data_IF_990201387978
#
_entry.id   IF_990201387978
#
_cell.length_a   1.000
_cell.length_b   1.000
_cell.length_c   1.000
_cell.angle_alpha   90.00
_cell.angle_beta   90.00
_cell.angle_gamma   90.00
#
_symmetry.space_group_name_H-M   'P 1'
#
loop_
_entity.id
_entity.type
_entity.pdbx_description
1 polymer ?
#
# COMPACT_ATOMS: atom_id res chain seq x y z
N UNK A 1 -6.74 -17.83 -2.99
CA UNK A 1 -8.07 -17.32 -1.90
C UNK A 1 -7.62 -16.59 -0.63
N UNK A 2 -8.44 -15.43 -0.86
CA UNK A 2 -8.06 -14.40 -0.22
C UNK A 2 -8.43 -14.83 1.10
N UNK A 3 -6.92 -14.44 1.97
CA UNK A 3 -7.95 -14.96 3.64
C UNK A 3 -8.82 -13.79 3.94
N UNK A 4 -10.14 -14.28 4.45
CA UNK A 4 -11.00 -13.38 5.20
C UNK A 4 -10.94 -13.53 6.75
N UNK A 5 -11.51 -12.58 7.19
CA UNK A 5 -11.64 -12.56 8.60
C UNK A 5 -12.45 -13.98 9.46
N UNK A 6 -11.54 -14.86 9.27
CA UNK A 6 -12.01 -16.08 10.15
C UNK A 6 -11.37 -16.61 11.23
N UNK A 7 -11.91 -16.53 13.03
CA UNK A 7 -11.23 -16.99 13.59
C UNK A 7 -12.25 -18.83 13.97
N UNK A 8 -11.20 -19.42 14.50
CA UNK A 8 -11.64 -20.71 14.66
C UNK A 8 -12.09 -20.61 15.92
N UNK A 9 -13.45 -20.90 15.99
CA UNK A 9 -14.36 -20.96 17.11
C UNK A 9 -13.68 -22.23 18.20
N UNK A 10 -13.03 -22.38 19.37
CA UNK A 10 -12.90 -23.51 20.03
C UNK A 10 -13.77 -24.06 20.51
N UNK A 11 -15.12 -24.32 19.79
CA UNK A 11 -16.49 -25.11 19.19
C UNK A 11 -16.98 -24.69 17.91
N UNK A 12 -15.86 -25.55 17.20
CA UNK A 12 -16.39 -26.92 15.87
C UNK A 12 -17.46 -25.79 15.04
N UNK A 13 -17.42 -24.44 15.08
CA UNK A 13 -18.79 -23.66 14.43
C UNK A 13 -17.78 -22.35 13.72
N UNK A 14 -18.14 -22.09 12.46
CA UNK A 14 -18.02 -20.73 11.70
C UNK A 14 -19.06 -19.71 12.20
N UNK A 15 -19.39 -19.22 13.21
CA UNK A 15 -20.20 -17.86 13.46
C UNK A 15 -19.33 -16.33 12.72
N UNK A 16 -20.27 -16.44 11.94
CA UNK A 16 -19.32 -14.47 11.41
C UNK A 16 -19.42 -13.68 12.12
N UNK A 17 -18.77 -13.62 13.33
CA UNK A 17 -18.78 -12.20 13.99
C UNK A 17 -18.18 -11.30 13.60
N UNK A 18 -18.90 -9.84 13.80
CA UNK A 18 -18.79 -8.86 13.41
C UNK A 18 -17.19 -8.31 13.89
N UNK A 19 -16.00 -8.41 13.29
CA UNK A 19 -14.51 -7.96 14.32
C UNK A 19 -14.68 -6.24 13.52
N UNK A 20 -13.93 -6.17 14.78
CA UNK A 20 -13.59 -4.50 15.14
C UNK A 20 -13.08 -4.29 14.20
N UNK A 21 -13.10 -3.05 13.16
CA UNK A 21 -12.35 -2.73 12.85
C UNK A 21 -11.83 -1.37 13.03
N UNK A 22 -10.37 -0.84 13.12
CA UNK A 22 -10.31 0.71 13.21
C UNK A 22 -9.06 1.21 11.95
N UNK A 23 -10.27 2.40 11.95
CA UNK A 23 -9.26 3.04 10.26
C UNK A 23 -8.72 3.78 10.90
N UNK A 24 -7.16 3.48 10.06
CA UNK A 24 -5.78 3.85 10.73
C UNK A 24 -5.02 4.98 9.74
N UNK A 25 -5.63 4.94 8.25
CA UNK A 25 -5.89 6.44 7.36
C UNK A 25 -6.70 6.03 6.42
N UNK A 26 -7.19 7.45 5.97
CA UNK A 26 -8.23 7.32 4.58
C UNK A 26 -7.55 8.67 3.98
N UNK A 27 -8.23 8.35 2.41
CA UNK A 27 -7.89 9.63 1.75
C UNK A 27 -8.79 9.51 1.02
N UNK A 28 -9.99 10.20 0.96
CA UNK A 28 -11.45 10.65 -0.03
C UNK A 28 -10.91 11.06 -1.56
N UNK A 29 -11.76 9.78 -2.04
CA UNK A 29 -11.56 9.40 -3.72
C UNK A 29 -10.33 8.53 -4.14
N UNK A 30 -9.49 7.87 -3.35
CA UNK A 30 -8.91 7.36 -3.11
C UNK A 30 -8.96 6.08 -2.88
N UNK A 31 -9.45 6.02 -0.87
CA UNK A 31 -9.20 4.30 -0.21
C UNK A 31 -8.67 4.91 0.69
N UNK A 32 -8.88 3.76 1.50
CA UNK A 32 -8.68 3.55 3.24
C UNK A 32 -8.08 2.37 3.68
N UNK A 33 -7.45 2.40 5.09
CA UNK A 33 -7.12 1.50 5.53
C UNK A 33 -7.22 1.22 7.04
N UNK A 34 -7.62 0.13 7.30
CA UNK A 34 -8.64 -0.11 8.79
C UNK A 34 -7.07 -1.44 9.41
N UNK A 35 -7.21 -1.06 10.33
CA UNK A 35 -6.75 -3.07 11.42
C UNK A 35 -7.65 -3.45 11.88
N UNK A 36 -7.82 -4.64 11.69
CA UNK A 36 -8.94 -5.64 12.07
C UNK A 36 -8.26 -6.32 13.94
N UNK A 37 -9.35 -6.23 14.60
CA UNK A 37 -9.08 -7.16 15.88
C UNK A 37 -8.72 -8.60 15.84
N UNK A 38 -8.52 -9.41 14.79
CA UNK A 38 -7.95 -10.43 14.06
C UNK A 38 -6.64 -10.73 13.87
N UNK A 39 -5.84 -9.28 13.43
CA UNK A 39 -4.54 -9.32 13.24
C UNK A 39 -4.25 -9.07 11.66
N UNK A 40 -5.17 -8.99 11.33
CA UNK A 40 -5.51 -8.66 9.70
C UNK A 40 -5.66 -7.05 9.33
N UNK A 41 -5.54 -6.57 8.22
CA UNK A 41 -5.04 -5.27 7.12
C UNK A 41 -6.19 -5.33 6.59
N UNK A 42 -6.79 -4.04 6.22
CA UNK A 42 -7.50 -4.10 5.06
C UNK A 42 -7.29 -2.80 4.31
N UNK A 43 -6.99 -3.49 3.02
CA UNK A 43 -7.04 -1.90 2.35
C UNK A 43 -7.71 -1.91 1.20
N UNK A 44 -8.31 -1.29 1.26
CA UNK A 44 -9.68 -0.66 0.25
C UNK A 44 -8.97 0.47 -0.73
N UNK A 45 -8.92 0.45 -2.01
CA UNK A 45 -8.98 1.19 -2.88
C UNK A 45 -10.01 1.41 -4.14
N UNK A 46 -9.95 1.99 -4.79
CA UNK A 46 -11.04 1.62 -6.22
C UNK A 46 -11.08 0.58 -6.76
N UNK A 47 -11.67 -0.06 -6.98
CA UNK A 47 -12.06 -1.45 -7.21
C UNK A 47 -11.39 -2.81 -6.93
N UNK A 48 -10.23 -2.20 -5.73
CA UNK A 48 -9.31 -3.19 -5.09
C UNK A 48 -9.65 -3.35 -4.30
N UNK A 49 -10.04 -4.56 -3.19
CA UNK A 49 -9.60 -4.76 -1.44
C UNK A 49 -8.37 -5.54 -1.12
N UNK A 50 -7.75 -5.32 -0.46
CA UNK A 50 -6.45 -6.61 -0.29
C UNK A 50 -6.42 -6.43 1.27
N UNK A 51 -6.36 -7.76 1.38
CA UNK A 51 -6.21 -8.37 3.33
C UNK A 51 -4.97 -8.81 3.68
N UNK A 52 -4.11 -8.37 4.56
CA UNK A 52 -2.77 -8.43 4.98
C UNK A 52 -2.68 -9.06 6.81
N UNK A 53 -1.76 -9.83 6.98
CA UNK A 53 -1.38 -10.14 8.24
C UNK A 53 -0.17 -9.20 8.08
N UNK A 54 -0.07 -8.59 9.54
CA UNK A 54 0.90 -7.49 10.23
C UNK A 54 2.59 -7.67 9.04
N UNK A 55 2.85 -9.43 8.84
CA UNK A 55 4.12 -8.74 8.65
C UNK A 55 4.10 -8.94 7.01
N UNK A 56 3.16 -9.16 6.34
CA UNK A 56 2.54 -8.72 4.76
C UNK A 56 1.96 -7.26 4.56
N UNK A 57 1.86 -6.83 5.54
CA UNK A 57 1.27 -5.20 5.70
C UNK A 57 2.35 -4.26 5.76
N UNK A 58 3.54 -4.83 6.88
CA UNK A 58 4.79 -4.28 6.57
C UNK A 58 5.96 -4.24 5.28
N UNK A 59 5.79 -5.31 4.76
CA UNK A 59 6.29 -5.59 4.01
C UNK A 59 6.05 -4.75 2.33
N UNK A 60 4.10 -4.29 2.29
CA UNK A 60 4.07 -3.52 1.40
C UNK A 60 4.65 -2.11 1.88
N UNK A 61 4.53 -1.85 3.56
CA UNK A 61 4.86 -0.41 3.58
C UNK A 61 6.08 0.08 3.26
N UNK A 62 7.79 -1.18 3.51
CA UNK A 62 8.25 -1.34 2.92
C UNK A 62 8.75 -0.70 1.24
N UNK A 63 7.85 -1.50 0.45
CA UNK A 63 7.80 -1.46 -0.94
C UNK A 63 7.16 0.18 -1.60
N UNK A 64 6.36 0.74 -0.74
CA UNK A 64 5.91 1.90 -0.69
C UNK A 64 7.00 2.62 -0.87
N UNK A 65 7.48 2.85 0.08
CA UNK A 65 8.78 3.66 0.65
C UNK A 65 9.74 3.65 -0.91
N UNK A 66 10.64 2.41 -0.68
CA UNK A 66 11.46 2.34 -1.80
C UNK A 66 10.87 2.50 -3.26
N UNK A 67 9.90 2.68 -3.56
CA UNK A 67 9.13 3.16 -4.49
C UNK A 67 9.25 4.67 -4.68
N UNK A 68 9.03 5.62 -3.64
CA UNK A 68 8.62 6.51 -3.52
C UNK A 68 10.45 7.24 -3.62
N UNK A 69 11.64 6.53 -2.82
CA UNK A 69 12.81 7.33 -2.81
C UNK A 69 14.03 6.75 -4.69
N UNK A 70 13.52 5.35 -5.52
CA UNK A 70 13.65 5.37 -6.02
C UNK A 70 12.88 6.57 -7.05
N UNK A 71 11.85 6.74 -7.04
CA UNK A 71 11.32 7.98 -8.11
C UNK A 71 12.09 9.28 -7.62
N UNK A 72 12.50 9.68 -6.72
CA UNK A 72 12.92 10.86 -6.53
C UNK A 72 14.11 10.32 -7.12
N UNK A 73 15.20 9.37 -6.99
CA UNK A 73 16.41 9.16 -7.58
C UNK A 73 16.34 9.44 -9.45
N UNK A 74 14.92 9.18 -10.08
CA UNK A 74 14.98 9.21 -11.33
C UNK A 74 15.08 10.95 -12.12
N UNK A 75 14.00 11.89 -10.86
CA UNK A 75 13.81 12.89 -11.20
C UNK A 75 15.13 13.64 -11.20
N UNK A 76 15.83 13.36 -10.07
CA UNK A 76 17.22 14.18 -10.00
C UNK A 76 17.82 13.82 -11.51
N UNK A 77 18.35 12.98 -12.35
CA UNK A 77 19.17 12.75 -13.32
C UNK A 77 18.13 13.33 -14.18
N UNK A 78 17.02 13.08 -14.61
CA UNK A 78 16.35 13.84 -15.58
C UNK A 78 16.75 15.71 -15.71
N UNK A 79 16.79 15.77 -14.50
CA UNK A 79 17.68 17.38 -14.52
C UNK A 79 18.78 17.60 -14.83
N UNK A 80 19.36 16.75 -14.44
CA UNK A 80 20.88 16.71 -15.23
C UNK A 80 21.53 16.62 -16.15
N UNK A 81 20.50 15.67 -17.24
CA UNK A 81 20.73 15.52 -18.03
C UNK A 81 20.26 16.58 -19.39
N UNK A 82 19.30 17.41 -19.15
CA UNK A 82 18.91 18.61 -19.96
C UNK A 82 19.88 20.51 -19.89
N UNK A 83 20.97 19.71 -19.17
CA UNK A 83 21.99 20.22 -18.96
C UNK A 83 23.00 20.89 -19.96
N UNK A 84 23.28 19.31 -20.64
CA UNK A 84 24.39 19.83 -21.97
C UNK A 84 23.54 19.08 -23.22
N UNK A 85 23.53 19.91 -24.40
CA UNK A 85 23.72 19.18 -25.63
C UNK A 85 22.97 21.00 -25.86
N UNK A 86 23.22 22.15 -26.11
CA UNK A 86 23.23 23.17 -27.53
C UNK A 86 24.20 24.23 -27.70
N UNK A 87 25.69 23.94 -27.92
CA UNK A 87 26.25 24.61 -28.55
C UNK A 87 26.28 25.33 -30.24
N UNK A 88 25.01 26.30 -30.21
CA UNK A 88 25.73 26.67 -31.86
C UNK A 88 26.94 27.37 -32.31
N UNK A 89 26.89 26.36 -33.05
CA UNK A 89 28.80 26.63 -33.62
C UNK A 89 27.79 27.66 -34.93
N UNK A 90 28.06 29.24 -35.15
CA UNK A 90 27.91 29.63 -36.20
C UNK A 90 29.48 29.85 -36.69
N UNK A 91 29.18 29.58 -38.47
CA UNK A 91 30.05 29.89 -39.60
C UNK A 91 29.56 31.23 -40.58
#
# INVERSE_FOLDING_TARGET
MPERCTRKSDKGGIKPMKHEQTTLASCDGFGSISSCSCGLYHIRLPGISVHLREKGFDRLVQMIFQAKENQDSYRINDAKLKKSHLKIVTN
#
